data_IF_381121118798
#
_entry.id   IF_381121118798
#
_cell.length_a   1.000
_cell.length_b   1.000
_cell.length_c   1.000
_cell.angle_alpha   90.00
_cell.angle_beta   90.00
_cell.angle_gamma   90.00
#
_symmetry.space_group_name_H-M   'P 1'
#
loop_
_entity.id
_entity.type
_entity.pdbx_description
1 polymer ?
#
# COMPACT_ATOMS: atom_id res chain seq x y z
N UNK A 1 -23.91 1.37 9.01
CA UNK A 1 -22.53 2.64 8.99
C UNK A 1 -21.50 1.91 7.99
N UNK A 2 -21.04 2.87 6.87
CA UNK A 2 -20.53 2.07 5.81
C UNK A 2 -18.75 1.80 6.43
N UNK A 3 -18.07 0.96 6.47
CA UNK A 3 -17.02 0.72 7.03
C UNK A 3 -16.19 0.54 6.24
N UNK A 4 -14.47 0.73 6.05
CA UNK A 4 -13.17 0.47 4.81
C UNK A 4 -12.33 -0.25 5.56
N UNK A 5 -11.59 -0.26 4.40
CA UNK A 5 -9.91 -1.28 4.86
C UNK A 5 -9.29 -0.46 4.25
N UNK A 6 -7.83 -0.25 4.86
CA UNK A 6 -6.42 -0.10 3.89
C UNK A 6 -6.30 -1.36 3.53
N UNK A 7 -6.38 -2.08 2.01
CA UNK A 7 -5.45 -2.72 1.26
C UNK A 7 -4.33 -2.74 1.15
N UNK A 8 -3.21 -3.70 1.69
CA UNK A 8 -1.89 -3.27 1.24
C UNK A 8 -1.36 -4.54 0.28
N UNK A 9 -0.70 -4.26 -0.48
CA UNK A 9 -0.47 -5.36 -1.76
C UNK A 9 1.16 -4.96 -1.86
N UNK A 10 2.11 -6.50 -1.63
CA UNK A 10 3.51 -5.70 -1.55
C UNK A 10 3.93 -6.92 -2.83
N UNK A 11 5.19 -6.69 -2.72
CA UNK A 11 5.98 -7.48 -3.65
C UNK A 11 5.54 -7.75 -5.00
N UNK A 12 4.76 -7.02 -5.57
CA UNK A 12 4.30 -7.11 -7.30
C UNK A 12 5.30 -7.34 -8.15
N UNK A 13 5.41 -8.33 -8.88
CA UNK A 13 7.10 -8.36 -9.79
C UNK A 13 6.29 -9.17 -10.84
N UNK A 14 6.75 -9.35 -12.14
CA UNK A 14 6.51 -10.31 -13.21
C UNK A 14 6.65 -11.58 -12.36
N UNK A 15 5.78 -12.48 -12.34
CA UNK A 15 5.66 -13.78 -11.89
C UNK A 15 6.72 -14.23 -10.39
N UNK A 16 6.10 -13.18 -9.16
CA UNK A 16 6.16 -13.93 -8.13
C UNK A 16 5.62 -14.18 -7.25
N UNK A 17 6.36 -15.36 -6.44
CA UNK A 17 5.81 -16.30 -5.15
C UNK A 17 5.43 -15.52 -3.78
N UNK A 18 6.51 -13.80 -3.94
CA UNK A 18 6.32 -13.19 -2.97
C UNK A 18 5.47 -12.34 -2.54
N UNK A 19 4.99 -12.24 -3.80
CA UNK A 19 3.41 -11.23 -3.64
C UNK A 19 2.76 -11.80 -2.43
N UNK A 20 2.19 -10.44 -1.49
CA UNK A 20 1.43 -10.84 -0.39
C UNK A 20 0.43 -9.50 -0.55
N UNK A 21 -0.86 -10.22 -0.45
CA UNK A 21 -2.14 -8.79 -0.09
C UNK A 21 -2.60 -8.98 1.80
N UNK A 22 -2.28 -8.02 2.58
CA UNK A 22 -2.98 -7.58 3.20
C UNK A 22 -4.17 -6.78 3.14
N UNK A 23 -5.03 -6.60 4.65
CA UNK A 23 -6.01 -5.55 4.95
C UNK A 23 -6.18 -5.75 6.13
N UNK A 24 -6.11 -4.43 6.43
CA UNK A 24 -6.88 -4.06 7.92
C UNK A 24 -8.01 -4.84 8.19
N UNK A 25 -8.09 -4.53 9.42
CA UNK A 25 -9.51 -4.58 9.93
C UNK A 25 -10.42 -3.35 9.61
N UNK A 26 -12.03 -3.95 9.43
CA UNK A 26 -12.88 -2.81 8.59
C UNK A 26 -12.99 -1.70 9.99
N UNK A 27 -13.05 -0.28 9.53
CA UNK A 27 -12.84 0.57 10.41
C UNK A 27 -13.84 2.38 9.90
N UNK A 28 -14.08 2.83 10.91
CA UNK A 28 -15.11 3.84 9.97
C UNK A 28 -14.06 4.71 9.06
N UNK A 29 -14.74 5.24 8.10
CA UNK A 29 -13.88 6.07 6.79
C UNK A 29 -12.85 7.00 7.38
N UNK A 30 -13.34 8.02 8.70
CA UNK A 30 -12.34 8.87 9.18
C UNK A 30 -10.91 8.37 9.60
N UNK A 31 -11.16 7.63 9.89
CA UNK A 31 -10.21 6.55 10.26
C UNK A 31 -9.58 5.89 9.20
N UNK A 32 -9.74 5.13 8.63
CA UNK A 32 -9.59 4.95 7.57
C UNK A 32 -8.68 5.91 6.39
N UNK A 33 -9.09 6.97 5.74
CA UNK A 33 -8.60 8.15 5.55
C UNK A 33 -7.47 8.66 5.68
N UNK A 34 -7.49 8.26 7.50
CA UNK A 34 -5.93 8.65 8.25
C UNK A 34 -5.13 7.95 8.27
N UNK A 35 -4.94 6.87 8.41
CA UNK A 35 -4.34 5.44 7.98
C UNK A 35 -3.73 5.62 6.49
N UNK A 36 -4.53 5.89 5.77
CA UNK A 36 -3.93 5.30 4.28
C UNK A 36 -3.24 6.88 4.13
N UNK A 37 -3.11 8.33 4.70
CA UNK A 37 -2.73 9.22 4.55
C UNK A 37 -1.02 9.14 5.41
N UNK A 38 -1.65 8.59 6.40
CA UNK A 38 -0.10 8.01 7.27
C UNK A 38 0.73 7.14 6.91
N UNK A 39 0.60 6.30 6.05
CA UNK A 39 0.76 5.19 4.88
C UNK A 39 1.58 5.56 3.79
N UNK A 40 1.15 6.85 3.24
CA UNK A 40 1.70 7.93 2.06
C UNK A 40 2.34 8.52 2.41
N UNK A 41 2.90 9.16 3.59
CA UNK A 41 3.88 9.84 4.54
C UNK A 41 4.93 9.12 4.84
N UNK A 42 4.76 7.84 4.86
CA UNK A 42 5.78 6.45 5.39
C UNK A 42 5.30 6.58 6.76
N UNK A 43 4.67 6.37 7.01
CA UNK A 43 4.27 6.29 8.46
C UNK A 43 3.80 4.74 8.54
N UNK A 44 3.92 3.81 9.92
CA UNK A 44 3.72 2.22 9.83
C UNK A 44 4.72 1.46 8.91
N UNK A 45 5.75 1.50 9.56
CA UNK A 45 6.96 0.43 8.93
C UNK A 45 6.68 -1.33 9.42
N UNK A 46 5.90 -1.16 10.16
CA UNK A 46 5.24 -2.57 10.43
C UNK A 46 4.15 -3.34 9.48
N UNK A 47 3.38 -1.98 8.78
CA UNK A 47 2.60 -2.54 7.66
C UNK A 47 3.02 -2.33 6.75
N UNK A 48 3.77 -0.97 6.08
CA UNK A 48 4.69 -1.07 4.44
C UNK A 48 5.81 -0.96 5.22
N UNK A 49 6.92 -1.39 5.49
CA UNK A 49 7.94 -1.75 5.41
C UNK A 49 9.06 -0.62 4.05
N UNK A 50 9.40 0.02 4.88
CA UNK A 50 10.50 1.51 4.23
C UNK A 50 11.42 0.14 3.02
N UNK A 51 11.68 1.27 2.41
CA UNK A 51 12.94 0.51 1.41
C UNK A 51 13.57 1.68 0.86
N UNK A 52 15.06 1.31 0.43
CA UNK A 52 15.88 1.93 -0.71
C UNK A 52 15.46 2.68 -2.00
N UNK A 53 15.91 3.74 -2.32
CA UNK A 53 15.34 3.94 -4.25
C UNK A 53 14.12 3.98 -4.36
N UNK A 54 12.96 4.10 -3.02
CA UNK A 54 11.58 4.34 -3.92
C UNK A 54 10.63 5.14 -4.72
N UNK A 55 10.41 5.25 -5.41
CA UNK A 55 9.65 6.43 -5.84
C UNK A 55 8.34 6.06 -5.52
N UNK A 56 7.24 6.99 -4.90
CA UNK A 56 5.91 7.09 -4.62
C UNK A 56 5.20 7.84 -5.31
N UNK A 57 4.17 7.05 -5.82
CA UNK A 57 2.99 7.91 -7.52
C UNK A 57 1.19 7.54 -6.73
N UNK A 58 0.81 9.05 -6.41
CA UNK A 58 -0.43 9.09 -6.03
C UNK A 58 -0.94 8.35 -7.56
N UNK A 59 -1.93 7.91 -7.15
CA UNK A 59 -2.90 7.37 -8.23
C UNK A 59 -3.69 8.18 -8.45
N UNK A 60 -4.52 8.07 -7.30
CA UNK A 60 -6.16 8.65 -6.68
C UNK A 60 -5.97 9.35 -5.32
N UNK A 61 -6.87 9.79 -5.28
CA UNK A 61 -7.23 10.14 -4.02
C UNK A 61 -7.56 8.61 -3.01
N UNK A 62 -7.54 7.65 -3.08
CA UNK A 62 -7.92 6.43 -2.79
C UNK A 62 -6.88 5.38 -2.88
N UNK A 63 -5.45 5.05 -3.48
CA UNK A 63 -4.66 4.67 -4.10
C UNK A 63 -3.26 5.34 -4.71
N UNK A 64 -2.29 4.64 -3.86
CA UNK A 64 -0.90 5.45 -4.02
C UNK A 64 -0.21 3.88 -4.80
N UNK A 65 1.43 3.92 -5.05
CA UNK A 65 2.12 2.82 -5.59
C UNK A 65 3.12 3.41 -5.29
N UNK A 66 3.85 2.13 -4.83
CA UNK A 66 5.47 2.57 -4.23
C UNK A 66 6.52 1.76 -5.70
N UNK A 67 7.02 2.12 -6.02
CA UNK A 67 7.90 1.63 -7.27
C UNK A 67 9.45 1.60 -6.09
N UNK A 68 10.43 0.29 -6.13
CA UNK A 68 11.26 -0.05 -5.88
C UNK A 68 11.67 -0.68 -6.74
N UNK A 69 13.39 0.00 -7.36
CA UNK A 69 14.23 -0.80 -8.37
C UNK A 69 15.48 -1.36 -7.64
N UNK A 70 15.31 -2.59 -7.75
CA UNK A 70 16.55 -3.69 -7.03
C UNK A 70 17.45 -3.42 -8.00
N UNK A 71 18.89 -3.54 -7.47
CA UNK A 71 20.00 -3.99 -8.57
C UNK A 71 19.31 -5.12 -10.04
N UNK A 72 19.93 -4.77 -10.82
CA UNK A 72 20.14 -5.71 -12.02
C UNK A 72 18.50 -5.78 -12.87
N UNK A 73 18.22 -4.28 -12.29
CA UNK A 73 16.88 -3.40 -13.26
C UNK A 73 15.22 -4.22 -12.76
N UNK A 74 15.52 -5.17 -11.45
CA UNK A 74 14.25 -5.87 -11.47
C UNK A 74 13.28 -4.27 -10.90
N UNK A 75 12.38 -4.06 -10.91
CA UNK A 75 11.32 -3.53 -10.43
C UNK A 75 10.32 -4.72 -9.91
N UNK A 76 9.98 -3.56 -8.52
CA UNK A 76 9.31 -4.17 -7.45
C UNK A 76 8.00 -3.08 -7.18
N UNK A 77 6.45 -3.67 -6.81
CA UNK A 77 5.49 -2.64 -7.09
C UNK A 77 4.97 -3.01 -5.58
N UNK A 78 4.94 -1.83 -4.90
CA UNK A 78 3.69 -2.32 -3.57
C UNK A 78 2.61 -1.35 -3.74
N UNK A 79 1.21 -1.56 -3.82
CA UNK A 79 0.33 -0.86 -3.77
C UNK A 79 -0.51 -0.58 -2.36
N UNK A 80 -1.42 0.34 -2.66
CA UNK A 80 -2.09 0.84 -1.10
C UNK A 80 -3.75 1.33 -1.78
N UNK A 81 -4.51 0.62 -1.01
CA UNK A 81 -5.85 1.13 -1.82
C UNK A 81 -6.59 1.40 -0.51
N UNK A 82 -7.52 2.64 -0.35
CA UNK A 82 -8.20 2.04 0.66
C UNK A 82 -9.85 2.10 0.01
N UNK A 83 -10.64 1.23 0.55
CA UNK A 83 -11.46 0.53 0.26
C UNK A 83 -12.90 0.46 1.00
N UNK A 84 -13.85 1.06 0.44
CA UNK A 84 -15.36 0.44 1.48
C UNK A 84 -15.51 -0.62 1.21
N UNK A 85 -15.96 -1.67 2.36
CA UNK A 85 -16.47 -3.05 2.71
C UNK A 85 -18.26 -3.11 2.21
N UNK A 86 -18.99 -4.00 1.39
CA UNK A 86 -19.73 -4.38 0.76
C UNK A 86 -21.16 -5.23 1.81
#
# INVERSE_FOLDING_TARGET
MDQYVVVIETGYKVAAATHKVTATDPMPQVEANRLFLELLEGMHADLLPAKADTTMLEVSATEFVRIHRLMGGVVVLDRVTLARVH
#
